data_IF_649480164058
#
_entry.id   IF_649480164058
#
_cell.length_a   1.000
_cell.length_b   1.000
_cell.length_c   1.000
_cell.angle_alpha   90.00
_cell.angle_beta   90.00
_cell.angle_gamma   90.00
#
_symmetry.space_group_name_H-M   'P 1'
#
loop_
_entity.id
_entity.type
_entity.pdbx_description
1 polymer ?
#
# COMPACT_ATOMS: atom_id res chain seq x y z
N UNK A 1 -9.60 10.87 -3.66
CA UNK A 1 -10.40 10.35 -3.99
C UNK A 1 -11.15 11.22 -5.09
N UNK A 2 -9.94 12.20 -5.45
CA UNK A 2 -10.84 12.79 -7.03
C UNK A 2 -10.45 12.51 -8.49
N UNK A 3 -11.31 12.51 -8.91
CA UNK A 3 -11.39 11.73 -10.28
C UNK A 3 -11.93 12.94 -11.06
N UNK A 4 -11.70 13.94 -11.89
CA UNK A 4 -11.42 14.34 -13.58
C UNK A 4 -11.05 14.04 -14.00
N UNK A 5 -12.07 13.48 -15.11
CA UNK A 5 -11.71 12.99 -16.37
C UNK A 5 -10.95 13.71 -17.32
N UNK A 6 -9.76 12.74 -17.74
CA UNK A 6 -8.64 13.16 -18.85
C UNK A 6 -7.64 13.70 -18.34
N UNK A 7 -7.40 14.36 -17.23
CA UNK A 7 -5.70 14.19 -16.57
C UNK A 7 -5.77 14.63 -14.96
N UNK A 8 -6.45 13.35 -14.40
CA UNK A 8 -6.31 13.33 -12.85
C UNK A 8 -6.70 11.87 -12.80
N UNK A 9 -5.20 10.97 -12.31
CA UNK A 9 -5.71 9.53 -12.19
C UNK A 9 -5.64 9.24 -10.82
N UNK A 10 -7.33 9.42 -10.38
CA UNK A 10 -7.91 9.53 -9.19
C UNK A 10 -7.53 8.56 -8.28
N UNK A 11 -5.92 7.49 -8.39
CA UNK A 11 -5.92 6.90 -7.74
C UNK A 11 -4.69 7.35 -6.42
N UNK A 12 -4.74 8.82 -6.38
CA UNK A 12 -3.44 9.21 -5.46
C UNK A 12 -3.61 8.68 -3.86
N UNK A 13 -4.40 8.63 -3.01
CA UNK A 13 -4.47 7.73 -1.96
C UNK A 13 -3.69 6.00 -2.19
N UNK A 14 -4.08 5.70 -3.18
CA UNK A 14 -3.58 4.14 -3.25
C UNK A 14 -2.12 4.24 -3.87
N UNK A 15 -1.63 5.05 -4.36
CA UNK A 15 -0.38 5.43 -4.63
C UNK A 15 1.02 6.11 -3.46
N UNK A 16 -0.12 6.67 -2.44
CA UNK A 16 0.57 7.33 -1.33
C UNK A 16 0.52 6.03 -0.19
N UNK A 17 -0.10 5.07 -0.40
CA UNK A 17 -0.09 4.18 0.82
C UNK A 17 0.82 2.83 -0.01
N UNK A 18 1.18 2.84 -1.77
CA UNK A 18 1.86 2.13 -1.94
C UNK A 18 3.01 2.66 -1.15
N UNK A 19 3.93 3.83 -2.22
CA UNK A 19 4.65 4.50 -1.47
C UNK A 19 5.42 4.57 -0.20
N UNK A 20 4.62 4.51 0.60
CA UNK A 20 4.28 4.11 2.03
C UNK A 20 4.97 3.12 2.72
N UNK A 21 4.47 1.92 1.66
CA UNK A 21 5.01 0.45 2.44
C UNK A 21 6.09 0.22 1.31
N UNK A 22 6.66 0.39 0.31
CA UNK A 22 7.59 0.74 -0.25
C UNK A 22 9.06 1.48 0.19
N UNK A 23 8.68 2.30 1.33
CA UNK A 23 9.50 3.16 2.17
C UNK A 23 9.86 2.14 3.85
N UNK A 24 8.66 1.90 3.94
CA UNK A 24 8.94 0.65 4.75
C UNK A 24 9.77 -0.16 4.58
N UNK A 25 9.43 -0.89 3.07
CA UNK A 25 10.17 -2.18 2.69
C UNK A 25 11.58 -1.76 2.84
N UNK A 26 11.94 -0.69 2.44
CA UNK A 26 13.60 -0.30 2.34
C UNK A 26 14.15 0.15 3.67
N UNK A 27 13.32 0.70 4.21
CA UNK A 27 14.19 1.36 5.64
C UNK A 27 13.76 0.57 6.96
N UNK A 28 12.81 -0.12 7.21
CA UNK A 28 11.97 -0.75 8.61
C UNK A 28 13.07 -1.20 9.22
N UNK A 29 14.24 -1.98 8.87
CA UNK A 29 14.84 -2.72 9.36
C UNK A 29 16.08 -1.57 10.41
N UNK A 30 16.04 -0.59 9.60
CA UNK A 30 17.14 0.91 10.46
C UNK A 30 16.39 1.09 12.10
N UNK A 31 15.03 0.98 11.89
CA UNK A 31 14.26 0.82 13.23
C UNK A 31 14.14 -0.76 13.79
N UNK A 32 14.72 -1.65 13.54
CA UNK A 32 15.02 -3.21 14.05
C UNK A 32 13.65 -4.33 13.89
N UNK A 33 12.83 -3.31 12.93
CA UNK A 33 11.52 -4.14 11.95
C UNK A 33 12.50 -5.26 11.28
N UNK A 34 11.20 -6.48 10.75
CA UNK A 34 11.28 -7.18 9.73
C UNK A 34 10.76 -6.62 8.35
N UNK A 35 11.60 -6.51 7.39
CA UNK A 35 11.12 -5.70 6.20
C UNK A 35 10.36 -7.08 5.27
N UNK A 36 10.59 -8.36 5.22
CA UNK A 36 9.47 -9.20 5.18
C UNK A 36 8.48 -9.77 5.89
N UNK A 37 7.89 -8.78 6.95
CA UNK A 37 7.01 -9.52 7.86
C UNK A 37 6.19 -8.04 8.57
N UNK A 38 6.00 -7.57 7.21
CA UNK A 38 4.96 -6.13 7.51
C UNK A 38 3.75 -6.31 7.34
N UNK A 39 2.94 -6.01 8.36
CA UNK A 39 1.11 -6.20 8.71
C UNK A 39 0.21 -4.85 7.60
N UNK A 40 -0.65 -4.96 7.37
CA UNK A 40 -1.00 -3.85 6.98
C UNK A 40 -2.66 -4.18 7.46
N UNK A 41 -3.00 -3.35 8.42
CA UNK A 41 -4.17 -3.25 8.60
C UNK A 41 -5.23 -2.06 8.62
N UNK A 42 -6.49 -1.67 8.64
CA UNK A 42 -7.34 -0.48 8.43
C UNK A 42 -8.58 -1.10 8.69
N UNK A 43 -9.66 0.22 9.06
CA UNK A 43 -10.89 0.28 9.29
C UNK A 43 -11.94 1.03 8.42
N UNK A 44 -13.25 0.80 8.14
CA UNK A 44 -13.96 1.15 7.45
C UNK A 44 -13.14 1.31 6.21
N UNK A 45 -13.33 2.64 5.62
CA UNK A 45 -12.27 3.13 4.42
C UNK A 45 -10.77 2.62 4.23
N UNK A 46 -10.26 2.90 5.58
CA UNK A 46 -8.74 2.23 5.53
C UNK A 46 -8.64 0.64 5.26
N UNK A 47 -9.93 -0.23 5.61
CA UNK A 47 -9.74 -1.79 5.18
C UNK A 47 -10.12 -1.87 3.90
N UNK A 48 -10.82 -1.16 3.45
CA UNK A 48 -10.91 -0.66 1.54
C UNK A 48 -9.72 -1.13 0.93
N UNK A 49 -8.84 0.74 1.52
CA UNK A 49 -7.52 0.49 0.93
C UNK A 49 -6.87 -0.28 1.27
N UNK A 50 -6.71 -0.81 2.37
CA UNK A 50 -5.65 -1.72 2.35
C UNK A 50 -6.17 -3.09 1.23
N UNK A 51 -7.28 -3.54 1.55
CA UNK A 51 -7.72 -4.99 0.52
C UNK A 51 -7.52 -4.11 -1.02
N UNK A 52 -7.27 -3.26 -1.00
CA UNK A 52 -6.99 -2.67 -2.83
C UNK A 52 -5.20 -2.97 -2.94
N UNK A 53 -4.87 -2.58 -2.25
CA UNK A 53 -3.38 -2.41 -2.24
C UNK A 53 -2.48 -3.93 -2.63
N UNK A 54 -3.30 -4.50 -1.11
CA UNK A 54 -2.60 -6.26 -1.32
C UNK A 54 -3.02 -6.66 -2.77
N UNK A 55 -4.35 -6.32 -3.22
CA UNK A 55 -4.86 -7.02 -4.48
C UNK A 55 -3.34 -6.93 -5.87
N UNK A 56 -3.70 -5.67 -5.86
CA UNK A 56 -2.65 -4.83 -7.03
C UNK A 56 -0.88 -5.47 -6.64
N UNK A 57 -0.44 -5.42 -5.54
CA UNK A 57 0.53 -6.46 -5.43
C UNK A 57 0.95 -7.53 -5.49
N UNK A 58 -0.42 -8.66 -5.31
CA UNK A 58 -0.76 -9.85 -5.93
C UNK A 58 -0.55 -9.98 -7.42
N UNK A 59 -1.25 -8.65 -8.50
CA UNK A 59 -0.55 -8.46 -9.37
C UNK A 59 0.39 -8.47 -10.13
N UNK A 60 1.16 -7.39 -9.25
CA UNK A 60 2.84 -7.07 -9.39
C UNK A 60 3.87 -7.90 -9.01
N UNK A 61 3.50 -8.58 -8.55
CA UNK A 61 4.45 -10.38 -7.66
C UNK A 61 4.89 -9.85 -6.50
N UNK A 62 4.41 -9.02 -5.82
CA UNK A 62 4.50 -8.82 -4.34
C UNK A 62 3.84 -9.32 -3.31
N UNK A 63 4.28 -10.35 -2.19
CA UNK A 63 3.52 -10.72 -1.40
C UNK A 63 3.50 -10.39 -0.33
N UNK A 64 2.55 -9.80 0.37
CA UNK A 64 2.27 -9.62 1.79
C UNK A 64 1.73 -10.98 2.32
N UNK A 65 2.14 -10.92 3.21
CA UNK A 65 1.67 -12.27 4.28
C UNK A 65 0.90 -11.99 5.42
N UNK A 66 0.06 -12.41 5.85
CA UNK A 66 -0.64 -12.09 7.69
C UNK A 66 -0.04 -12.73 8.36
#
# INVERSE_FOLDING_TARGET
FLYISHENKGDYALQDIYTALHWLKNYVANFNGDPDRITLYGTGSGAVLASLVVMLETVNGLYIYF
#
